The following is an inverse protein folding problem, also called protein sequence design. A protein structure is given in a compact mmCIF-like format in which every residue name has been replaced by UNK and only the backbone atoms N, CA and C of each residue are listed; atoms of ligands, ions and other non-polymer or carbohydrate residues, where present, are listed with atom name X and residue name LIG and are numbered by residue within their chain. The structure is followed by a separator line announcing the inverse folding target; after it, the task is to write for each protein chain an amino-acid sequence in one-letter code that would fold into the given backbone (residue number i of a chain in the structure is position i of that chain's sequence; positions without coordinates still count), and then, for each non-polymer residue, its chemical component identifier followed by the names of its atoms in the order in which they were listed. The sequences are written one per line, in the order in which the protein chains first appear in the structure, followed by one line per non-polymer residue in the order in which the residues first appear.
data_IF_503883242991
#
_entry.id   IF_503883242991
#
_cell.length_a   1.000
_cell.length_b   1.000
_cell.length_c   1.000
_cell.angle_alpha   90.00
_cell.angle_beta   90.00
_cell.angle_gamma   90.00
#
_symmetry.space_group_name_H-M   'P 1'
#
loop_
_entity.id
_entity.type
_entity.pdbx_description
1 polymer ?
#
# COMPACT_ATOMS: atom_id res chain seq x y z
N UNK A 1 -4.93 7.56 -7.60
CA UNK A 1 -3.87 6.05 -8.86
C UNK A 1 -2.45 5.85 -8.60
N UNK A 2 -2.02 5.07 -9.09
CA UNK A 2 -0.11 5.25 -9.30
C UNK A 2 0.15 6.38 -10.30
N UNK A 3 1.36 6.91 -9.43
CA UNK A 3 1.88 8.43 -9.91
C UNK A 3 1.02 9.64 -9.37
N UNK A 4 0.23 9.40 -9.02
CA UNK A 4 -0.53 10.61 -8.24
C UNK A 4 0.11 11.59 -7.91
N UNK A 5 1.40 11.28 -7.08
CA UNK A 5 1.75 12.32 -6.31
C UNK A 5 1.65 12.08 -4.67
N UNK A 6 0.98 10.85 -4.75
CA UNK A 6 1.00 10.43 -2.93
C UNK A 6 1.98 10.61 -1.77
N UNK A 7 3.01 9.99 -2.16
CA UNK A 7 3.91 9.79 -1.42
C UNK A 7 5.09 11.46 -1.30
N UNK A 8 4.74 12.33 -2.19
CA UNK A 8 5.48 13.90 -2.38
C UNK A 8 4.18 14.85 -1.29
N UNK A 9 3.13 14.63 -2.16
CA UNK A 9 1.87 14.99 -0.79
C UNK A 9 2.57 14.76 0.36
N UNK A 10 2.20 13.40 0.51
CA UNK A 10 2.57 12.79 2.20
C UNK A 10 3.68 13.78 2.82
N UNK A 11 5.06 13.59 1.97
CA UNK A 11 6.14 14.24 2.66
C UNK A 11 6.32 15.89 2.63
N UNK A 12 5.37 16.81 2.13
CA UNK A 12 5.16 17.92 1.77
C UNK A 12 4.00 18.12 3.15
N UNK A 13 3.21 17.50 3.57
CA UNK A 13 2.42 17.60 4.86
C UNK A 13 2.80 17.23 5.98
N UNK A 14 4.14 16.43 6.00
CA UNK A 14 4.93 16.12 7.15
C UNK A 14 5.70 17.60 7.48
N UNK A 15 6.25 18.11 6.04
CA UNK A 15 7.31 19.32 6.46
C UNK A 15 6.25 20.27 6.94
N UNK A 16 5.24 20.52 6.03
CA UNK A 16 4.31 21.68 7.17
C UNK A 16 3.99 21.20 8.43
N UNK A 17 3.45 20.22 8.57
CA UNK A 17 3.23 20.17 9.70
C UNK A 17 4.36 19.66 10.80
N UNK A 18 5.40 19.83 10.65
CA UNK A 18 6.68 19.91 11.72
C UNK A 18 6.83 21.26 11.60
N UNK A 19 6.80 22.05 10.22
CA UNK A 19 7.75 23.75 10.74
C UNK A 19 6.81 24.65 11.03
N UNK A 20 5.42 24.40 10.68
CA UNK A 20 4.47 24.96 11.25
C UNK A 20 3.34 24.82 12.30
N UNK A 21 3.95 23.85 12.62
CA UNK A 21 2.97 23.59 13.97
C UNK A 21 3.72 22.61 14.92
N UNK A 22 4.92 22.78 14.60
CA UNK A 22 5.73 21.46 15.86
C UNK A 22 5.27 19.84 16.26
N UNK A 23 4.60 19.63 14.84
CA UNK A 23 3.96 18.39 15.20
C UNK A 23 4.90 17.13 14.51
N UNK A 24 5.11 16.37 15.59
CA UNK A 24 6.09 15.16 14.65
C UNK A 24 4.95 14.24 13.77
N UNK A 25 5.50 13.66 12.67
CA UNK A 25 4.56 13.04 11.53
C UNK A 25 5.64 12.13 11.14
N UNK A 26 4.73 10.62 11.41
CA UNK A 26 5.65 9.48 10.90
C UNK A 26 4.50 9.17 9.32
N UNK A 27 5.72 8.66 8.48
CA UNK A 27 4.91 8.33 7.22
C UNK A 27 5.46 6.84 6.73
N UNK A 28 4.13 5.98 6.55
CA UNK A 28 4.00 4.60 6.21
C UNK A 28 3.33 4.35 4.32
N UNK A 29 3.48 3.76 4.01
CA UNK A 29 2.51 2.93 3.17
C UNK A 29 2.13 1.53 3.18
N UNK A 30 0.92 1.64 2.90
CA UNK A 30 0.21 -0.41 2.69
C UNK A 30 1.50 -0.89 1.75
N UNK A 31 1.96 -0.36 0.32
CA UNK A 31 3.32 -1.25 0.30
C UNK A 31 4.26 -1.81 1.40
N UNK A 32 4.57 -1.27 2.09
CA UNK A 32 5.54 -2.02 2.97
C UNK A 32 5.07 -2.67 3.76
N UNK A 33 4.12 -3.28 3.74
CA UNK A 33 3.29 -4.59 3.89
C UNK A 33 2.79 -5.31 3.64
N UNK A 34 3.41 -5.59 1.98
CA UNK A 34 3.40 -6.63 1.20
C UNK A 34 3.53 -7.87 2.23
N UNK A 35 3.17 -9.24 1.80
CA UNK A 35 3.64 -10.36 2.25
C UNK A 35 5.11 -11.05 1.30
N UNK A 36 5.76 -11.39 2.23
CA UNK A 36 6.97 -11.51 1.83
C UNK A 36 6.53 -13.07 0.32
N UNK A 37 7.85 -12.72 -0.60
CA UNK A 37 7.93 -13.32 -1.31
C UNK A 37 6.80 -14.85 -1.67
N UNK A 38 8.14 -15.77 -0.57
CA UNK A 38 7.50 -17.41 -0.21
C UNK A 38 6.27 -17.29 0.04
N UNK A 39 5.29 -16.45 0.89
CA UNK A 39 4.12 -16.51 1.16
C UNK A 39 3.06 -16.05 -0.02
N UNK A 40 3.68 -15.25 -0.64
CA UNK A 40 2.40 -14.84 -1.91
C UNK A 40 2.85 -16.06 -2.59
N UNK A 41 4.02 -16.96 -2.77
CA UNK A 41 4.14 -18.33 -3.79
C UNK A 41 3.24 -18.83 -3.45
N UNK A 42 2.96 -18.81 -1.95
CA UNK A 42 2.24 -19.89 -0.97
C UNK A 42 0.40 -20.11 -1.76
N UNK A 43 0.37 -18.63 -1.67
CA UNK A 43 -1.04 -17.92 -1.66
C UNK A 43 -1.37 -18.52 -3.53
N UNK A 44 -0.38 -18.59 -4.70
CA UNK A 44 -0.65 -18.60 -5.71
C UNK A 44 -0.95 -19.81 -5.99
N UNK A 45 -0.14 -20.68 -5.44
CA UNK A 45 -0.75 -22.29 -5.13
C UNK A 45 -1.57 -22.77 -4.67
N UNK A 46 -2.15 -22.34 -3.72
CA UNK A 46 -2.92 -22.65 -3.33
C UNK A 46 -4.81 -21.71 -3.11
N UNK A 47 -4.65 -20.39 -3.52
CA UNK A 47 -5.92 -19.81 -3.96
C UNK A 47 -6.21 -19.48 -5.57
N UNK A 48 -5.09 -19.01 -5.85
CA UNK A 48 -5.19 -18.33 -8.03
C UNK A 48 -3.48 -17.92 -8.01
N UNK A 49 -3.26 -18.29 -8.74
CA UNK A 49 -1.87 -17.73 -9.34
C UNK A 49 -1.59 -16.22 -9.58
N UNK A 50 -2.83 -15.51 -9.60
CA UNK A 50 -2.89 -14.14 -9.60
C UNK A 50 -2.53 -13.50 -8.48
N UNK A 51 -2.01 -13.90 -7.33
CA UNK A 51 -1.70 -13.84 -5.89
C UNK A 51 -0.19 -14.00 -6.27
N UNK A 52 0.74 -14.04 -6.65
CA UNK A 52 1.88 -14.09 -6.77
C UNK A 52 2.17 -12.81 -7.03
N UNK A 53 1.96 -12.10 -7.69
CA UNK A 53 2.04 -10.61 -8.35
C UNK A 53 1.68 -9.67 -7.22
N UNK A 54 2.31 -9.22 -6.44
CA UNK A 54 2.13 -7.97 -4.81
C UNK A 54 0.74 -6.91 -6.06
N UNK A 55 -0.17 -6.46 -4.92
CA UNK A 55 -1.07 -5.41 -5.46
C UNK A 55 -2.01 -5.02 -4.61
N UNK A 56 -3.06 -5.86 -4.92
CA UNK A 56 -4.48 -6.35 -4.33
C UNK A 56 -4.21 -6.65 -3.63
N UNK A 57 -5.87 -6.27 -2.45
CA UNK A 57 -5.76 -6.67 -0.86
C UNK A 57 -5.79 -8.07 -0.71
N UNK A 58 -4.94 -8.24 0.27
CA UNK A 58 -4.65 -9.84 0.38
C UNK A 58 -3.04 -10.24 0.16
N UNK A 59 -2.70 -9.60 -0.78
CA UNK A 59 -1.14 -9.38 -0.65
C UNK A 59 -0.76 -8.48 0.63
N UNK A 60 -0.82 -8.05 0.96
CA UNK A 60 -0.43 -7.63 2.03
C UNK A 60 -0.37 -8.43 3.65
N UNK A 61 0.12 -8.13 4.32
CA UNK A 61 0.25 -8.53 5.65
C UNK A 61 -0.85 -7.81 6.95
N UNK A 62 -1.84 -7.78 6.41
CA UNK A 62 -3.38 -7.27 7.35
C UNK A 62 -2.89 -7.04 8.64
N UNK A 63 -2.82 -8.42 9.51
CA UNK A 63 -2.22 -8.40 10.94
C UNK A 63 -1.28 -7.35 11.18
N UNK A 64 -0.23 -7.34 10.42
CA UNK A 64 0.39 -6.40 10.94
C UNK A 64 0.28 -5.15 10.61
N UNK A 65 -0.19 -4.60 9.95
CA UNK A 65 -0.50 -3.22 9.73
C UNK A 65 -1.69 -2.83 10.48
N UNK A 66 -2.31 -3.64 10.92
CA UNK A 66 -3.58 -3.68 11.63
C UNK A 66 -2.62 -3.12 13.04
N UNK A 67 -1.84 -4.25 13.44
CA UNK A 67 -1.31 -3.96 14.59
C UNK A 67 -0.19 -2.87 15.01
N UNK A 68 0.16 -2.55 13.86
CA UNK A 68 1.16 -0.98 13.27
C UNK A 68 0.06 0.20 13.91
N UNK A 69 -0.43 0.19 13.15
CA UNK A 69 -2.02 1.16 13.03
C UNK A 69 -1.88 1.40 14.96
N UNK A 70 -2.81 0.53 14.98
CA UNK A 70 -2.99 0.53 16.63
C UNK A 70 -2.25 0.73 17.62
N UNK A 71 -1.09 0.24 17.46
CA UNK A 71 -0.11 0.33 18.38
C UNK A 71 0.65 2.43 18.11
N UNK A 72 0.88 2.59 16.93
CA UNK A 72 1.06 4.13 16.62
C UNK A 72 -0.17 5.25 17.71
N UNK A 73 -2.02 4.21 17.60
CA UNK A 73 -2.93 5.06 18.18
C UNK A 73 -2.60 5.04 19.68
N UNK A 74 -1.76 3.68 20.51
CA UNK A 74 -2.36 3.82 21.55
C UNK A 74 -1.72 5.04 22.77
N UNK A 75 -2.42 5.29 23.87
CA UNK A 75 -1.78 6.62 24.89
C UNK A 75 -0.70 5.74 25.18
N UNK A 76 -0.69 4.56 26.32
CA UNK A 76 0.85 4.47 26.24
C UNK A 76 1.61 3.56 25.41
N UNK A 77 2.60 4.52 24.40
CA UNK A 77 3.26 4.58 23.37
C UNK A 77 4.04 3.30 23.77
N UNK A 78 4.92 2.50 22.81
CA UNK A 78 5.91 2.01 23.14
C UNK A 78 6.51 1.59 21.22
N UNK A 79 8.64 1.56 21.31
CA UNK A 79 8.96 2.33 20.12
C UNK A 79 8.28 0.84 19.58
N UNK A 80 8.09 0.84 18.36
CA UNK A 80 8.01 0.35 16.74
C UNK A 80 8.64 0.27 15.72
N UNK A 81 8.71 -0.45 15.09
CA UNK A 81 9.07 -1.11 13.30
C UNK A 81 8.33 -1.01 12.77
N UNK A 82 8.11 0.10 11.95
CA UNK A 82 7.21 -0.46 10.94
C UNK A 82 7.97 -0.80 9.17
N UNK A 83 7.51 -2.36 9.02
CA UNK A 83 8.43 -3.04 8.15
C UNK A 83 8.27 -1.73 6.51
N UNK A 84 9.22 -2.18 5.94
CA UNK A 84 9.57 -1.63 4.24
C UNK A 84 10.03 -2.98 3.48
N UNK A 85 9.19 -2.62 2.16
CA UNK A 85 9.36 -3.43 1.17
C UNK A 85 10.01 -3.33 0.26
N UNK A 86 11.17 -3.79 -0.44
CA UNK A 86 11.99 -3.96 -1.60
C UNK A 86 11.54 -4.16 -2.66
N UNK A 87 10.63 -3.40 -3.39
CA UNK A 87 10.37 -3.65 -4.90
C UNK A 87 11.51 -3.71 -6.02
N UNK A 88 12.70 -4.06 -5.47
CA UNK A 88 13.86 -4.49 -6.48
C UNK A 88 13.71 -6.05 -6.35
N UNK A 89 14.33 -6.49 -5.18
CA UNK A 89 14.18 -7.84 -4.81
C UNK A 89 12.90 -8.33 -4.77
N UNK A 90 11.44 -7.84 -5.28
CA UNK A 90 10.28 -8.27 -4.55
C UNK A 90 10.23 -8.65 -3.59
N UNK A 91 10.45 -8.51 -2.36
CA UNK A 91 10.34 -8.96 -0.85
C UNK A 91 10.62 -7.97 0.02
N UNK A 92 10.36 -8.41 1.71
CA UNK A 92 10.00 -7.52 2.50
C UNK A 92 11.82 -7.25 2.80
N UNK A 93 12.34 -5.79 2.98
CA UNK A 93 13.65 -5.75 3.53
C UNK A 93 13.96 -6.10 4.95
N UNK A 94 15.09 -6.62 5.63
CA UNK A 94 15.67 -6.88 6.55
C UNK A 94 15.06 -5.60 7.51
N UNK A 95 15.41 -6.28 8.76
CA UNK A 95 14.50 -5.45 9.66
C UNK A 95 15.58 -4.33 9.99
N UNK A 96 16.52 -4.49 9.80
CA UNK A 96 17.72 -3.01 9.80
C UNK A 96 17.12 -1.65 9.02
N UNK A 97 16.61 -1.94 7.95
CA UNK A 97 15.83 -1.05 7.11
C UNK A 97 14.68 -0.47 7.61
N UNK A 98 13.63 -1.04 8.66
CA UNK A 98 12.43 -0.46 9.09
C UNK A 98 12.74 0.73 9.99
N UNK A 99 11.56 1.30 9.50
CA UNK A 99 11.24 2.33 10.13
C UNK A 99 11.18 2.58 11.63
N UNK A 100 12.23 3.05 12.23
CA UNK A 100 12.14 3.23 13.50
C UNK A 100 11.06 4.29 14.30
N UNK A 101 10.68 3.70 14.99
CA UNK A 101 9.50 4.97 15.66
C UNK A 101 10.02 4.66 17.36
N UNK A 102 10.13 5.80 17.80
CA UNK A 102 10.79 5.58 19.23
C UNK A 102 10.31 6.44 20.28
N UNK A 103 9.95 7.58 19.59
CA UNK A 103 8.74 8.56 20.01
C UNK A 103 7.05 8.67 19.66
N UNK A 104 6.29 8.56 20.52
CA UNK A 104 4.73 8.25 19.70
C UNK A 104 4.51 9.87 18.91
N UNK A 105 4.33 9.53 17.61
CA UNK A 105 3.98 10.49 16.84
C UNK A 105 2.45 11.31 16.88
N UNK A 106 2.23 12.38 16.80
CA UNK A 106 1.56 13.52 16.87
C UNK A 106 0.57 13.04 15.53
N UNK A 107 0.93 12.67 14.57
CA UNK A 107 0.34 12.67 13.26
C UNK A 107 0.52 11.15 12.69
N UNK A 108 0.03 10.39 12.17
CA UNK A 108 0.45 9.21 11.25
C UNK A 108 -0.40 9.53 10.00
N UNK A 109 0.45 9.32 8.92
CA UNK A 109 -0.03 10.06 7.53
C UNK A 109 0.24 8.37 7.01
N UNK A 110 -1.12 7.55 6.90
CA UNK A 110 -0.89 5.83 6.31
C UNK A 110 -1.64 6.48 4.94
N UNK A 111 -0.60 6.07 3.72
CA UNK A 111 -0.54 6.06 2.58
C UNK A 111 -0.93 4.67 1.74
N UNK A 112 -1.78 4.96 0.13
CA UNK A 112 -1.76 3.63 -0.16
C UNK A 112 -2.85 3.57 -1.38
N UNK A 113 -2.72 2.81 -2.34
CA UNK A 113 -3.24 3.11 -3.51
C UNK A 113 -5.10 2.75 -3.63
N UNK A 114 -5.53 1.55 -2.48
CA UNK A 114 -6.97 1.01 -2.13
C UNK A 114 -6.99 1.51 -0.86
N UNK A 115 -6.26 2.50 -0.17
CA UNK A 115 -6.76 3.32 1.67
C UNK A 115 -8.27 3.27 1.23
N UNK A 116 -8.60 3.29 1.93
CA UNK A 116 -10.37 3.99 1.98
C UNK A 116 -11.24 2.68 1.14
N UNK A 117 -10.61 2.27 0.70
CA UNK A 117 -11.71 1.28 -0.93
C UNK A 117 -12.66 0.31 0.22
N UNK A 118 -13.94 0.38 -0.08
CA UNK A 118 -14.90 -0.43 0.36
C UNK A 118 -15.14 -1.89 -0.31
N UNK A 119 -15.42 -3.16 0.07
CA UNK A 119 -15.78 -4.08 -0.63
C UNK A 119 -17.12 -3.96 -1.26
N UNK A 120 -16.90 -4.77 -2.62
CA UNK A 120 -17.84 -5.02 -3.85
C UNK A 120 -19.01 -5.51 -3.36
N UNK A 121 -20.27 -5.40 -3.72
CA UNK A 121 -21.53 -6.28 -3.32
C UNK A 121 -21.30 -7.74 -4.15
N UNK A 122 -21.98 -8.77 -3.50
CA UNK A 122 -21.68 -10.10 -4.69
C UNK A 122 -22.25 -10.05 -5.93
N UNK A 123 -23.06 -9.65 -5.94
CA UNK A 123 -23.54 -9.41 -7.83
C UNK A 123 -23.00 -8.99 -8.55
N UNK A 124 -21.93 -7.58 -8.17
CA UNK A 124 -21.32 -7.14 -9.04
C UNK A 124 -19.60 -7.95 -8.96
N UNK A 125 -19.64 -8.73 -8.36
CA UNK A 125 -18.35 -10.07 -8.71
C UNK A 125 -18.68 -10.53 -9.55
N UNK A 126 -20.21 -11.08 -10.28
CA UNK A 126 -20.53 -11.90 -11.51
C UNK A 126 -19.52 -11.84 -12.46
N UNK A 127 -19.81 -11.17 -12.78
CA UNK A 127 -19.41 -10.47 -14.53
C UNK A 127 -17.73 -9.88 -14.57
N UNK A 128 -16.76 -10.26 -14.93
CA UNK A 128 -15.46 -10.01 -15.06
C UNK A 128 -15.55 -8.80 -15.91
N UNK A 129 -14.84 -7.39 -14.82
CA UNK A 129 -14.80 -6.13 -15.81
C UNK A 129 -13.60 -5.75 -16.26
N UNK A 130 -12.62 -6.69 -16.86
CA UNK A 130 -11.37 -6.32 -17.52
C UNK A 130 -11.30 -7.49 -18.23
N UNK A 131 -10.45 -7.87 -18.88
CA UNK A 131 -9.86 -8.87 -19.85
C UNK A 131 -8.80 -9.64 -18.54
N UNK A 132 -8.43 -9.31 -17.60
CA UNK A 132 -7.47 -10.23 -16.99
C UNK A 132 -8.42 -11.31 -15.96
N UNK A 133 -9.79 -10.46 -15.57
CA UNK A 133 -10.51 -11.33 -15.04
C UNK A 133 -11.45 -12.30 -15.62
N UNK A 134 -11.53 -11.84 -17.01
CA UNK A 134 -12.33 -12.82 -17.91
C UNK A 134 -11.35 -14.15 -18.43
N UNK A 135 -10.04 -13.90 -18.67
CA UNK A 135 -9.25 -15.05 -18.80
C UNK A 135 -8.31 -15.62 -18.12
N UNK A 136 -7.90 -14.83 -17.09
CA UNK A 136 -7.28 -15.66 -16.13
C UNK A 136 -8.12 -16.48 -14.57
N UNK A 137 -9.52 -15.23 -14.21
CA UNK A 137 -10.23 -15.71 -12.71
C UNK A 137 -11.77 -15.73 -13.54
N UNK A 138 -11.97 -16.62 -14.82
CA UNK A 138 -12.87 -17.21 -14.99
C UNK A 138 -14.28 -17.68 -13.78
N UNK A 139 -13.24 -18.52 -13.05
CA UNK A 139 -14.25 -19.09 -11.83
C UNK A 139 -14.52 -18.10 -10.49
N UNK A 140 -14.41 -16.56 -10.42
CA UNK A 140 -14.65 -15.81 -9.49
C UNK A 140 -13.55 -15.92 -8.56
N UNK A 141 -12.65 -17.10 -8.19
CA UNK A 141 -11.48 -17.30 -6.92
C UNK A 141 -10.98 -16.11 -6.69
N UNK A 142 -9.90 -15.67 -7.77
CA UNK A 142 -8.98 -14.56 -6.89
C UNK A 142 -9.57 -13.27 -6.69
N UNK A 143 -10.86 -12.45 -7.70
CA UNK A 143 -11.50 -11.28 -6.65
C UNK A 143 -12.80 -11.87 -6.30
N UNK A 144 -13.08 -12.93 -6.01
CA UNK A 144 -14.04 -12.66 -4.30
C UNK A 144 -13.44 -12.68 -3.43
N UNK A 145 -12.06 -13.74 -3.02
CA UNK A 145 -10.77 -13.20 -2.15
C UNK A 145 -10.20 -11.92 -2.08
N UNK A 146 -10.10 -11.26 -2.88
CA UNK A 146 -9.98 -10.33 -2.66
C UNK A 146 -10.74 -9.12 -2.01
N UNK A 147 -12.10 -9.67 -3.12
CA UNK A 147 -13.17 -8.45 -1.97
C UNK A 147 -13.70 -9.26 -0.42
N UNK A 148 -13.52 -10.82 -0.14
CA UNK A 148 -13.14 -10.88 0.90
C UNK A 148 -12.13 -10.58 1.90
N UNK A 149 -10.72 -10.32 1.91
CA UNK A 149 -9.70 -9.86 2.38
C UNK A 149 -10.30 -8.17 2.66
N UNK A 150 -10.78 -7.46 1.80
CA UNK A 150 -10.83 -6.26 1.92
C UNK A 150 -12.57 -6.22 3.11
N UNK A 151 -13.16 -7.26 3.02
CA UNK A 151 -14.59 -7.07 3.83
C UNK A 151 -13.89 -7.56 5.17
N UNK A 152 -13.10 -8.62 5.53
CA UNK A 152 -12.46 -9.57 6.95
C UNK A 152 -11.74 -8.57 7.32
N UNK A 153 -10.69 -7.79 6.63
CA UNK A 153 -9.58 -6.92 7.49
C UNK A 153 -9.24 -6.05 6.94
N UNK A 154 -9.64 -5.86 5.89
CA UNK A 154 -9.15 -4.14 5.68
C UNK A 154 -10.23 -2.95 5.69
N UNK A 155 -10.86 -3.49 6.16
CA UNK A 155 -12.50 -2.73 6.88
C UNK A 155 -11.81 -1.90 8.24
N UNK A 156 -11.50 -3.10 9.13
CA UNK A 156 -11.25 -2.47 10.38
C UNK A 156 -9.49 -2.17 10.39
N UNK A 157 -8.54 -1.91 9.33
CA UNK A 157 -8.05 -1.25 9.10
C UNK A 157 -8.51 0.30 8.95
N UNK A 158 -9.30 0.49 8.04
CA UNK A 158 -9.61 1.72 7.64
C UNK A 158 -10.60 2.30 8.31
N UNK A 159 -11.62 1.59 9.51
CA UNK A 159 -12.11 1.84 10.72
C UNK A 159 -11.16 2.98 11.51
N UNK A 160 -9.96 2.71 11.35
CA UNK A 160 -8.88 3.26 12.33
C UNK A 160 -8.34 4.55 11.91
N UNK A 161 -9.00 5.12 10.66
CA UNK A 161 -8.40 6.23 10.08
C UNK A 161 -9.32 7.78 10.73
N UNK A 162 -8.72 8.16 11.35
CA UNK A 162 -9.94 9.76 11.50
C UNK A 162 -10.29 10.94 10.25
N UNK A 163 -9.15 10.85 9.19
CA UNK A 163 -9.44 11.89 8.43
C UNK A 163 -8.55 10.58 6.89
N UNK A 164 -9.64 10.94 6.06
CA UNK A 164 -9.24 10.45 4.80
C UNK A 164 -9.51 11.31 3.43
N UNK A 165 -8.22 11.73 3.26
CA UNK A 165 -7.77 12.57 2.04
C UNK A 165 -7.36 11.86 0.41
N UNK A 166 -8.49 11.70 -0.02
CA UNK A 166 -8.87 11.19 -1.50
C UNK A 166 -8.07 11.77 -2.84
N UNK A 167 -7.17 11.43 -3.76
CA UNK A 167 -6.44 12.16 -4.72
C UNK A 167 -7.41 11.87 -5.94
N UNK A 168 -8.27 12.36 -6.25
CA UNK A 168 -9.17 12.38 -7.22
C UNK A 168 -8.00 12.65 -9.19
N UNK A 169 -7.99 11.10 -9.84
CA UNK A 169 -7.13 11.19 -11.11
C UNK A 169 -8.30 11.49 -11.70
N UNK A 170 -8.00 12.81 -13.13
CA UNK A 170 -8.74 13.03 -14.00
C UNK A 170 -9.58 11.83 -15.13
N UNK A 171 -8.38 11.05 -15.24
CA UNK A 171 -8.89 9.61 -15.92
C UNK A 171 -7.58 9.01 -15.78
N UNK A 172 -7.68 7.65 -16.16
CA UNK A 172 -7.57 6.71 -16.18
C UNK A 172 -5.76 6.43 -17.15
N UNK A 173 -5.93 7.49 -18.12
CA UNK A 173 -5.09 7.72 -19.17
C UNK A 173 -3.82 8.72 -18.36
N UNK A 174 -4.11 9.40 -17.76
CA UNK A 174 -3.12 10.31 -16.69
C UNK A 174 -2.43 9.18 -15.71
N UNK A 175 -3.24 8.34 -15.65
CA UNK A 175 -2.15 7.24 -14.57
C UNK A 175 -1.09 6.72 -15.84
N UNK A 176 -1.13 6.52 -16.57
CA UNK A 176 -0.40 6.02 -17.44
C UNK A 176 1.18 6.87 -17.84
N UNK A 177 0.48 7.97 -18.19
CA UNK A 177 1.55 9.37 -18.94
C UNK A 177 2.56 9.39 -17.69
N UNK A 178 1.71 9.30 -15.67
CA UNK A 178 2.53 9.94 -14.98
C UNK A 178 3.62 8.90 -14.89
N UNK A 179 2.73 7.26 -14.94
CA UNK A 179 3.99 6.36 -14.57
C UNK A 179 4.57 6.38 -15.45
N UNK A 180 5.01 6.57 -16.78
CA UNK A 180 6.10 6.51 -17.75
C UNK A 180 7.03 7.71 -17.53
N UNK A 181 6.65 8.71 -17.37
CA UNK A 181 7.46 9.94 -16.51
C UNK A 181 8.07 9.65 -15.71
N UNK A 182 7.57 9.01 -14.43
CA UNK A 182 8.31 8.63 -13.11
C UNK A 182 9.53 7.53 -13.71
N UNK A 183 9.40 6.47 -14.62
CA UNK A 183 10.40 5.33 -14.94
C UNK A 183 11.06 5.82 -15.99
N UNK A 184 11.17 7.03 -16.97
CA UNK A 184 11.89 7.63 -17.07
C UNK A 184 13.08 8.92 -16.56
N UNK A 185 12.23 9.43 -15.41
CA UNK A 185 13.00 9.94 -14.85
C UNK A 185 13.85 9.30 -13.60
N UNK A 186 13.50 7.63 -12.86
CA UNK A 186 14.33 6.78 -12.73
C UNK A 186 15.19 6.06 -13.74
N UNK A 187 15.24 6.11 -14.48
CA UNK A 187 16.53 5.64 -15.59
C UNK A 187 17.31 7.13 -15.91
N UNK A 188 17.23 7.85 -15.76
CA UNK A 188 17.92 9.47 -15.95
C UNK A 188 18.91 8.94 -14.85
N UNK A 189 18.17 8.95 -13.78
CA UNK A 189 18.77 9.37 -12.31
C UNK A 189 20.07 7.91 -11.83
N UNK A 190 19.24 7.00 -12.79
CA UNK A 190 20.19 5.44 -12.19
C UNK A 190 21.39 5.76 -13.11
N UNK A 191 21.22 6.17 -14.27
CA UNK A 191 22.47 6.22 -15.46
C UNK A 191 23.41 7.32 -14.61
N UNK A 192 23.08 8.21 -13.90
CA UNK A 192 23.86 9.03 -13.32
C UNK A 192 24.72 8.98 -12.21
N UNK A 193 24.32 7.87 -11.46
CA UNK A 193 25.03 7.41 -10.40
C UNK A 193 26.19 5.96 -11.10
N UNK A 194 25.84 5.46 -12.10
CA UNK A 194 27.01 4.85 -12.80
C UNK A 194 28.21 5.07 -13.74
N UNK A 195 28.02 6.47 -13.39
CA UNK A 195 29.36 7.26 -14.07
C UNK A 195 30.15 8.56 -12.93
N UNK A 196 30.14 8.22 -11.58
CA UNK A 196 30.83 8.76 -10.43
C UNK A 196 31.30 7.30 -9.97
#
# INVERSE_FOLDING_TARGET
GQGSGKSTISNILKIILKDGFSLDTVIFSIDDFYKTFKERKLMSKKISPLFLTRGVPGTHDARMLHSCINNLKKRKFKKIMIPKFDKSIDDRSPKSKWIKVNKKPHVVIFEGWCVGVTPQKKKDLIVPINKLEKEKDAKKIWRSRVNKELTDKYQKIFDLIDKLIFLKVPSFKYVLKWRLLQEKKLRITAKGKKTM
#
